data_IF_383708388318
#
_entry.id   IF_383708388318
#
_cell.length_a   1.000
_cell.length_b   1.000
_cell.length_c   1.000
_cell.angle_alpha   90.00
_cell.angle_beta   90.00
_cell.angle_gamma   90.00
#
_symmetry.space_group_name_H-M   'P 1'
#
loop_
_entity.id
_entity.type
_entity.pdbx_description
1 polymer ?
#
# COMPACT_ATOMS: atom_id res chain seq x y z
N UNK A 1 7.95 21.30 -37.48
CA UNK A 1 6.75 19.99 -36.62
C UNK A 1 6.43 20.19 -35.25
N UNK A 2 7.02 20.59 -34.52
CA UNK A 2 7.01 20.99 -33.16
C UNK A 2 5.65 21.95 -32.62
N UNK A 3 6.00 22.87 -33.45
CA UNK A 3 4.08 23.88 -33.52
C UNK A 3 2.74 23.27 -34.36
N UNK A 4 3.20 22.16 -35.01
CA UNK A 4 1.98 21.48 -35.44
C UNK A 4 1.67 20.55 -34.53
N UNK A 5 2.52 19.95 -33.87
CA UNK A 5 1.96 19.22 -32.56
C UNK A 5 1.56 19.74 -31.46
N UNK A 6 2.31 21.43 -31.19
CA UNK A 6 1.22 21.74 -30.21
C UNK A 6 0.05 22.60 -30.63
N UNK A 7 -0.24 22.59 -31.40
CA UNK A 7 -1.77 23.04 -32.40
C UNK A 7 -2.32 21.76 -32.53
N UNK A 8 -2.22 20.79 -32.66
CA UNK A 8 -3.01 19.27 -32.68
C UNK A 8 -3.60 19.16 -30.88
N UNK A 9 -2.31 19.10 -30.32
CA UNK A 9 -2.65 19.02 -29.10
C UNK A 9 -3.51 20.01 -28.29
N UNK A 10 -3.50 21.33 -29.12
CA UNK A 10 -4.70 22.23 -28.21
C UNK A 10 -5.61 21.84 -28.35
N UNK A 11 -6.07 21.65 -30.11
CA UNK A 11 -7.48 21.06 -30.20
C UNK A 11 -7.99 20.17 -29.67
N UNK A 12 -7.07 19.32 -29.53
CA UNK A 12 -7.22 17.99 -28.88
C UNK A 12 -7.79 18.14 -27.53
N UNK A 13 -7.09 19.13 -27.06
CA UNK A 13 -7.68 19.96 -25.22
C UNK A 13 -8.89 20.52 -25.04
N UNK A 14 -9.61 20.94 -26.18
CA UNK A 14 -10.11 22.05 -26.53
C UNK A 14 -11.66 21.07 -26.82
N UNK A 15 -11.21 19.99 -27.61
CA UNK A 15 -12.37 19.27 -27.63
C UNK A 15 -12.89 18.05 -26.08
N UNK A 16 -11.69 17.86 -25.57
CA UNK A 16 -11.84 17.25 -24.47
C UNK A 16 -12.56 18.21 -23.40
N UNK A 17 -12.47 19.11 -23.44
CA UNK A 17 -13.24 20.80 -22.54
C UNK A 17 -14.34 20.66 -22.70
N UNK A 18 -14.92 20.50 -24.43
CA UNK A 18 -16.23 20.84 -24.76
C UNK A 18 -16.36 19.58 -23.85
N UNK A 19 -16.26 18.30 -24.53
CA UNK A 19 -16.80 17.20 -23.84
C UNK A 19 -17.13 16.98 -22.29
N UNK A 20 -16.37 16.85 -21.31
CA UNK A 20 -16.44 17.38 -19.84
C UNK A 20 -17.15 18.00 -19.25
N UNK A 21 -17.77 19.24 -20.30
CA UNK A 21 -18.03 20.64 -19.82
C UNK A 21 -20.11 19.39 -19.44
N UNK A 22 -20.30 19.01 -20.83
CA UNK A 22 -21.27 18.34 -20.32
C UNK A 22 -21.67 17.13 -19.48
N UNK A 23 -20.06 16.82 -18.83
CA UNK A 23 -20.68 15.49 -18.49
C UNK A 23 -19.35 15.38 -16.72
N UNK A 24 -19.91 14.91 -15.90
CA UNK A 24 -19.11 14.99 -15.09
C UNK A 24 -17.56 14.00 -14.58
N UNK A 25 -17.74 12.84 -15.83
CA UNK A 25 -16.15 11.48 -16.27
C UNK A 25 -16.56 11.70 -17.88
N UNK A 26 -15.58 11.47 -18.30
CA UNK A 26 -15.85 10.66 -19.60
C UNK A 26 -16.88 10.00 -20.41
N UNK A 27 -17.22 8.87 -19.38
CA UNK A 27 -17.99 8.11 -19.57
C UNK A 27 -19.13 8.06 -18.86
N UNK A 28 -19.96 8.96 -18.28
CA UNK A 28 -21.41 9.35 -17.76
C UNK A 28 -21.45 9.60 -16.09
N UNK A 29 -21.79 9.20 -15.65
CA UNK A 29 -21.54 9.33 -14.28
C UNK A 29 -20.89 8.63 -12.65
N UNK A 30 -20.22 8.05 -13.68
CA UNK A 30 -19.02 7.11 -12.78
C UNK A 30 -17.57 6.98 -13.40
N UNK A 31 -16.61 7.47 -12.49
CA UNK A 31 -15.05 7.37 -12.59
C UNK A 31 -14.62 6.01 -13.31
N UNK A 32 -13.98 6.42 -14.73
CA UNK A 32 -13.77 5.07 -15.37
C UNK A 32 -12.50 4.97 -15.55
N UNK A 33 -11.46 3.58 -15.74
CA UNK A 33 -10.18 3.46 -15.99
C UNK A 33 -9.58 4.58 -17.02
N UNK A 34 -10.36 4.97 -18.17
CA UNK A 34 -9.62 6.06 -18.76
C UNK A 34 -9.62 7.51 -18.29
N UNK A 35 -10.33 7.98 -17.15
CA UNK A 35 -10.52 9.07 -16.35
C UNK A 35 -9.08 8.95 -15.47
N UNK A 36 -9.00 8.49 -14.92
CA UNK A 36 -7.63 8.14 -14.13
C UNK A 36 -6.35 8.11 -15.37
N UNK A 37 -6.32 7.22 -16.20
CA UNK A 37 -5.53 7.78 -16.81
C UNK A 37 -5.06 9.18 -17.73
N UNK A 38 -6.29 10.27 -18.10
CA UNK A 38 -6.41 11.29 -18.47
C UNK A 38 -5.79 11.91 -17.21
N UNK A 39 -6.58 11.78 -15.78
CA UNK A 39 -6.08 12.73 -14.96
C UNK A 39 -5.00 12.64 -14.68
N UNK A 40 -3.88 11.79 -14.56
CA UNK A 40 -2.61 11.22 -14.84
C UNK A 40 -1.39 11.68 -15.50
N UNK A 41 -2.02 12.03 -16.72
CA UNK A 41 -1.78 12.76 -17.91
C UNK A 41 -1.52 14.31 -18.08
N UNK A 42 -3.11 14.63 -17.52
CA UNK A 42 -3.09 15.75 -17.32
C UNK A 42 -2.35 16.56 -16.27
N UNK A 43 -2.32 15.93 -15.09
CA UNK A 43 -1.77 16.17 -14.12
C UNK A 43 0.05 16.34 -14.41
N UNK A 44 0.59 15.21 -15.15
CA UNK A 44 1.85 15.12 -15.47
C UNK A 44 2.49 16.73 -16.04
N UNK A 45 1.46 16.75 -16.99
CA UNK A 45 1.58 17.73 -18.65
C UNK A 45 1.26 19.33 -17.30
N UNK A 46 0.58 19.37 -16.31
CA UNK A 46 0.37 20.72 -15.62
C UNK A 46 1.59 21.12 -15.20
N UNK A 47 2.18 19.87 -13.97
CA UNK A 47 2.76 19.30 -12.87
C UNK A 47 4.57 19.94 -13.22
N UNK A 48 4.57 18.87 -14.21
CA UNK A 48 6.01 19.04 -14.86
C UNK A 48 6.50 20.08 -15.32
N UNK A 49 7.53 20.74 -15.17
CA UNK A 49 8.53 21.65 -15.94
C UNK A 49 8.85 21.38 -17.37
N UNK A 50 7.82 21.41 -17.97
CA UNK A 50 7.55 20.90 -19.36
C UNK A 50 7.86 22.60 -20.46
N UNK A 51 8.99 22.74 -21.20
CA UNK A 51 9.30 23.47 -22.04
C UNK A 51 8.32 24.52 -22.68
N UNK A 52 7.13 23.74 -22.53
CA UNK A 52 5.78 24.03 -23.41
C UNK A 52 5.15 24.85 -23.06
N UNK A 53 5.00 26.24 -22.00
CA UNK A 53 4.32 26.92 -21.36
C UNK A 53 3.20 27.41 -21.97
N UNK A 54 2.95 27.01 -23.20
CA UNK A 54 1.57 27.03 -23.99
C UNK A 54 0.44 26.10 -23.56
N UNK A 55 1.15 24.92 -23.51
CA UNK A 55 0.05 23.83 -23.11
C UNK A 55 -0.23 24.26 -21.77
N UNK A 56 0.65 24.35 -20.84
CA UNK A 56 0.54 24.84 -19.31
C UNK A 56 -0.49 25.62 -18.78
N UNK A 57 -0.08 27.09 -19.58
CA UNK A 57 -1.09 27.81 -19.75
C UNK A 57 -2.59 27.89 -19.98
N UNK A 58 -2.58 26.62 -21.48
CA UNK A 58 -4.25 26.14 -21.69
C UNK A 58 -4.82 25.31 -21.16
N UNK A 59 -3.83 24.64 -20.62
CA UNK A 59 -5.07 23.65 -19.49
C UNK A 59 -5.38 24.40 -18.08
N UNK A 60 -4.16 25.59 -17.50
CA UNK A 60 -5.08 26.34 -16.27
C UNK A 60 -6.23 27.30 -17.31
N UNK A 61 -6.23 27.85 -18.23
CA UNK A 61 -7.47 28.69 -18.48
C UNK A 61 -8.34 28.17 -18.73
N UNK A 62 -8.73 26.71 -19.18
CA UNK A 62 -9.47 26.11 -19.16
C UNK A 62 -10.29 25.73 -17.78
N UNK A 63 -11.64 26.54 -17.14
CA UNK A 63 -12.27 26.07 -15.47
C UNK A 63 -12.83 24.58 -15.98
N UNK A 64 -13.19 23.88 -17.21
CA UNK A 64 -13.95 22.82 -17.33
C UNK A 64 -12.97 21.69 -16.15
N UNK A 65 -11.73 21.49 -17.55
CA UNK A 65 -10.84 20.63 -16.82
C UNK A 65 -10.14 20.87 -15.50
N UNK A 66 -9.72 22.30 -15.29
CA UNK A 66 -9.61 21.98 -13.28
C UNK A 66 -10.78 21.58 -12.39
N UNK A 67 -11.98 21.77 -12.95
CA UNK A 67 -12.78 21.04 -12.12
C UNK A 67 -13.12 19.94 -12.19
N UNK A 68 -12.63 19.17 -13.24
CA UNK A 68 -12.49 17.60 -13.77
C UNK A 68 -11.32 17.06 -12.69
N UNK A 69 -9.98 17.86 -12.58
CA UNK A 69 -9.34 17.30 -12.45
C UNK A 69 -9.26 17.20 -10.64
N UNK A 70 -9.97 18.17 -10.01
CA UNK A 70 -10.41 18.39 -8.51
C UNK A 70 -11.19 17.26 -8.19
N UNK A 71 -12.55 17.44 -9.02
CA UNK A 71 -12.99 16.11 -8.53
C UNK A 71 -12.56 14.41 -8.59
N UNK A 72 -11.47 14.23 -9.47
CA UNK A 72 -10.72 13.20 -9.68
C UNK A 72 -9.90 13.15 -8.45
N UNK A 73 -9.34 14.62 -8.07
CA UNK A 73 -8.37 14.85 -6.68
C UNK A 73 -8.81 14.00 -5.60
N UNK A 74 -10.82 14.45 -5.20
CA UNK A 74 -11.04 13.91 -4.25
C UNK A 74 -11.60 12.52 -4.23
N UNK A 75 -11.27 11.59 -5.29
CA UNK A 75 -11.85 10.07 -5.34
C UNK A 75 -10.67 9.68 -4.65
N UNK A 76 -11.26 9.10 -3.31
CA UNK A 76 -10.69 8.33 -2.36
C UNK A 76 -9.30 6.85 -3.36
N UNK A 77 -9.88 6.65 -4.82
CA UNK A 77 -9.07 5.89 -5.41
C UNK A 77 -7.76 6.11 -5.80
N UNK A 78 -7.12 7.60 -5.53
CA UNK A 78 -5.70 7.79 -5.98
C UNK A 78 -5.37 7.60 -4.81
N UNK A 79 -5.43 7.48 -3.70
CA UNK A 79 -4.81 6.83 -2.20
C UNK A 79 -4.57 6.04 -2.42
N UNK A 80 -4.97 4.39 -2.89
CA UNK A 80 -4.79 3.61 -3.17
C UNK A 80 -3.48 3.14 -3.97
N UNK A 81 -3.66 4.00 -4.91
CA UNK A 81 -2.14 3.81 -5.71
C UNK A 81 -1.04 4.36 -5.54
N UNK A 82 -1.04 5.47 -4.69
CA UNK A 82 -0.09 6.15 -4.29
C UNK A 82 0.68 5.41 -2.84
N UNK A 83 -0.32 3.83 -2.13
CA UNK A 83 0.31 3.32 -1.51
C UNK A 83 0.89 1.98 -2.42
N UNK A 84 0.15 1.44 -3.77
CA UNK A 84 1.11 0.50 -4.53
C UNK A 84 2.07 0.83 -5.36
N UNK A 85 2.72 2.78 -5.20
CA UNK A 85 3.65 3.12 -5.94
C UNK A 85 5.21 2.62 -4.72
N UNK A 86 4.61 2.35 -3.64
CA UNK A 86 5.72 2.38 -2.56
C UNK A 86 5.80 0.21 -2.75
N UNK A 87 5.23 -0.21 -3.61
CA UNK A 87 5.37 -1.67 -3.72
C UNK A 87 7.26 -1.80 -4.25
N UNK A 88 8.27 -1.94 -3.75
CA UNK A 88 9.09 -2.61 -3.84
C UNK A 88 8.65 -3.71 -2.99
N UNK A 89 9.27 -5.00 -4.12
CA UNK A 89 8.57 -6.45 -3.88
C UNK A 89 9.50 -6.47 -2.74
N UNK A 90 10.24 -6.72 -1.76
CA UNK A 90 10.87 -7.14 -0.90
C UNK A 90 9.98 -8.40 -0.02
N UNK A 91 9.64 -9.31 -1.00
CA UNK A 91 9.89 -10.82 -0.33
C UNK A 91 11.53 -11.26 -1.03
N UNK A 92 12.21 -11.50 -0.02
CA UNK A 92 13.77 -12.01 -0.77
C UNK A 92 14.44 -11.48 0.73
N UNK A 93 14.86 -12.65 1.40
CA UNK A 93 15.42 -12.19 2.74
C UNK A 93 16.64 -11.32 3.07
N UNK A 94 16.85 -10.82 3.92
CA UNK A 94 18.02 -10.37 4.51
C UNK A 94 17.79 -9.91 5.85
N UNK A 95 18.02 -10.87 6.92
CA UNK A 95 18.35 -10.21 8.15
C UNK A 95 19.03 -8.89 8.38
N UNK A 96 18.82 -7.99 8.74
CA UNK A 96 19.62 -6.93 9.58
C UNK A 96 18.33 -6.45 10.48
N UNK A 97 18.50 -6.70 11.58
CA UNK A 97 17.81 -5.41 12.52
C UNK A 97 18.26 -4.04 11.98
N UNK A 98 17.14 -3.19 12.33
CA UNK A 98 17.39 -1.69 12.80
C UNK A 98 16.02 -0.73 12.39
N UNK A 99 16.41 -0.29 13.59
CA UNK A 99 15.04 0.19 14.51
C UNK A 99 14.40 1.45 13.68
N UNK A 100 13.54 1.48 13.81
CA UNK A 100 12.69 3.17 13.36
C UNK A 100 11.92 2.78 12.21
N UNK A 101 10.77 1.82 12.43
CA UNK A 101 9.80 2.17 11.38
C UNK A 101 8.52 1.05 12.31
N UNK A 102 7.52 1.97 13.36
CA UNK A 102 5.92 1.41 13.77
C UNK A 102 5.38 0.39 12.71
N UNK A 103 5.93 -0.60 11.75
CA UNK A 103 4.83 -1.03 11.39
C UNK A 103 3.56 -1.57 12.50
N UNK A 104 2.72 -0.80 11.73
CA UNK A 104 1.34 -1.49 12.51
C UNK A 104 1.31 -2.73 12.50
N UNK A 105 1.55 -3.94 13.12
CA UNK A 105 1.39 -5.07 13.48
C UNK A 105 0.04 -5.29 13.61
N UNK A 106 -0.50 -5.42 12.33
CA UNK A 106 -2.43 -6.03 12.93
C UNK A 106 -2.36 -7.22 13.33
N UNK A 107 -3.03 -7.17 13.93
CA UNK A 107 -3.58 -8.08 15.17
C UNK A 107 -3.89 -9.66 14.19
N UNK A 108 -4.75 -9.56 13.17
CA UNK A 108 -4.37 -10.53 12.58
C UNK A 108 -3.75 -11.37 11.84
N UNK A 109 -2.88 -10.75 11.60
CA UNK A 109 -1.11 -11.20 10.74
C UNK A 109 -0.65 -11.65 12.02
N UNK A 110 -0.41 -11.57 13.55
CA UNK A 110 -0.16 -12.57 14.49
C UNK A 110 -1.00 -13.64 15.04
N UNK A 111 -2.25 -13.52 14.74
CA UNK A 111 -3.11 -14.85 15.31
C UNK A 111 -2.94 -15.54 13.96
N UNK A 112 -2.80 -15.12 13.01
CA UNK A 112 -2.81 -16.42 11.80
C UNK A 112 -1.06 -16.87 11.74
N UNK A 113 0.27 -16.53 12.35
CA UNK A 113 1.34 -16.59 12.22
C UNK A 113 1.58 -17.58 13.19
N UNK A 114 0.81 -17.26 14.55
CA UNK A 114 0.61 -18.29 15.62
C UNK A 114 0.07 -19.82 15.46
N UNK A 115 -1.59 -19.52 14.85
CA UNK A 115 -2.00 -20.28 14.69
C UNK A 115 -1.33 -21.80 13.06
N UNK A 116 -0.62 -21.27 12.12
CA UNK A 116 -0.35 -22.15 11.66
C UNK A 116 1.02 -22.27 11.85
N UNK A 117 1.88 -22.00 12.92
CA UNK A 117 3.19 -22.56 13.79
C UNK A 117 2.42 -23.85 14.51
N UNK A 118 1.58 -23.39 15.70
CA UNK A 118 1.06 -24.27 16.20
C UNK A 118 0.25 -25.83 15.71
N UNK A 119 -0.62 -25.54 14.48
CA UNK A 119 -0.79 -26.57 13.66
C UNK A 119 0.33 -27.57 13.12
N UNK A 120 1.28 -26.65 12.42
CA UNK A 120 2.46 -27.33 12.04
C UNK A 120 3.01 -28.35 13.04
N UNK A 121 3.38 -27.64 14.64
CA UNK A 121 4.00 -27.98 15.65
C UNK A 121 3.43 -29.68 16.03
N UNK A 122 1.47 -29.37 16.38
CA UNK A 122 0.70 -30.71 16.45
C UNK A 122 0.55 -31.20 15.60
N UNK A 123 0.73 -31.45 13.70
CA UNK A 123 0.77 -32.10 12.71
C UNK A 123 1.90 -32.87 13.49
N UNK A 124 3.59 -31.71 13.47
CA UNK A 124 4.36 -32.75 13.33
C UNK A 124 4.84 -33.93 14.49
N UNK A 125 4.55 -33.03 15.45
CA UNK A 125 4.32 -34.14 16.40
C UNK A 125 3.68 -35.39 16.82
N UNK A 126 2.66 -35.29 15.82
CA UNK A 126 1.46 -36.13 15.48
C UNK A 126 2.02 -37.51 14.52
N UNK A 127 3.13 -36.57 13.34
CA UNK A 127 3.53 -37.76 12.55
C UNK A 127 4.42 -38.29 12.75
N UNK A 128 5.77 -38.10 13.77
CA UNK A 128 6.51 -38.97 14.06
C UNK A 128 6.44 -39.63 15.79
N UNK A 129 4.94 -39.32 15.91
CA UNK A 129 4.29 -40.66 16.90
C UNK A 129 5.06 -40.25 17.98
N UNK A 130 4.90 -38.77 18.61
CA UNK A 130 5.76 -38.44 20.29
C UNK A 130 4.37 -38.10 20.80
N UNK A 131 3.49 -38.39 20.60
CA UNK A 131 2.33 -37.73 21.50
C UNK A 131 2.16 -39.27 22.31
N UNK A 132 2.95 -39.45 23.08
CA UNK A 132 1.97 -40.60 24.44
C UNK A 132 1.00 -39.99 25.37
N UNK A 133 0.20 -40.63 25.33
CA UNK A 133 -0.82 -40.75 25.57
C UNK A 133 -0.75 -40.71 27.25
N UNK A 134 -0.11 -40.42 28.09
CA UNK A 134 0.37 -40.19 29.41
C UNK A 134 -1.38 -39.85 29.45
N UNK A 135 -2.31 -40.44 29.85
CA UNK A 135 -3.49 -40.27 30.63
C UNK A 135 -3.10 -40.17 32.06
N UNK A 136 -3.05 -38.67 32.74
CA UNK A 136 -2.42 -38.26 33.92
C UNK A 136 -2.55 -39.50 35.05
N UNK A 137 -1.77 -40.17 35.49
CA UNK A 137 -2.04 -40.43 37.08
C UNK A 137 -0.75 -39.39 37.64
N UNK A 138 -1.40 -38.46 38.47
CA UNK A 138 -0.65 -37.81 39.05
C UNK A 138 0.07 -38.07 40.51
N UNK A 139 1.29 -38.19 39.97
CA UNK A 139 2.51 -38.63 41.17
C UNK A 139 3.20 -37.45 41.26
N UNK A 140 3.47 -36.57 42.85
CA UNK A 140 3.87 -35.97 42.94
C UNK A 140 5.42 -36.23 42.80
N UNK A 141 6.63 -35.54 42.19
CA UNK A 141 7.91 -35.79 43.13
C UNK A 141 8.52 -34.36 42.83
N UNK A 142 9.24 -33.83 43.65
CA UNK A 142 10.35 -32.69 43.77
C UNK A 142 11.26 -32.89 42.95
N UNK A 143 12.00 -31.86 41.98
CA UNK A 143 13.24 -32.00 42.27
C UNK A 143 13.70 -30.61 42.12
N UNK A 144 14.24 -30.68 43.42
CA UNK A 144 15.02 -28.47 43.27
C UNK A 144 15.55 -28.33 42.63
N UNK A 145 15.52 -27.12 42.06
CA UNK A 145 16.49 -26.73 41.29
C UNK A 145 16.83 -25.23 42.84
N UNK A 146 18.12 -25.79 43.03
CA UNK A 146 18.84 -25.11 44.08
C UNK A 146 19.20 -23.52 43.02
N UNK A 147 18.92 -22.40 43.08
CA UNK A 147 19.53 -21.07 42.56
C UNK A 147 20.56 -20.83 43.83
N UNK A 148 22.42 -20.92 43.41
CA UNK A 148 23.17 -20.56 44.10
C UNK A 148 22.95 -18.85 43.47
N UNK A 149 22.58 -17.74 44.16
CA UNK A 149 22.72 -16.70 43.93
C UNK A 149 23.97 -15.92 44.93
N UNK A 150 24.51 -15.97 44.45
CA UNK A 150 25.70 -15.43 45.10
C UNK A 150 25.66 -13.78 45.42
N UNK A 151 25.79 -13.03 46.96
CA UNK A 151 25.75 -11.56 47.21
C UNK A 151 26.14 -11.75 48.66
N UNK A 152 26.89 -11.96 49.48
CA UNK A 152 27.47 -10.54 50.44
C UNK A 152 26.81 -9.94 50.94
N UNK A 153 26.85 -10.00 52.28
CA UNK A 153 27.51 -9.04 53.38
C UNK A 153 26.08 -8.22 53.47
N UNK A 154 25.70 -8.42 55.42
CA UNK A 154 25.94 -7.35 56.40
C UNK A 154 24.82 -7.34 57.54
N UNK A 155 25.65 -7.23 58.49
CA UNK A 155 25.94 -7.67 59.90
C UNK A 155 24.51 -7.92 60.38
#
# INVERSE_FOLDING_TARGET
>A
MEKKVINDAIVCLNSLSTRLENHQYLFGSKPTKIDAYLYTYLVLLSRLPVKKEIIRAHIGSSPNLQQYLNRIDQLEYIKQFSTVSNGIPSSSSSTIIDNDSYMTIKWTDVLFSGAIATLLMVYYAFSIGIISTSYQDDDDDDEDEDFDEEQNSEQ
#
